data_IF_435243436641
#
_entry.id   IF_435243436641
#
_cell.length_a   1.000
_cell.length_b   1.000
_cell.length_c   1.000
_cell.angle_alpha   90.00
_cell.angle_beta   90.00
_cell.angle_gamma   90.00
#
_symmetry.space_group_name_H-M   'P 1'
#
loop_
_entity.id
_entity.type
_entity.pdbx_description
1 polymer ?
#
# COMPACT_ATOMS: atom_id res chain seq x y z
N UNK A 1 -59.09 28.06 -4.49
CA UNK A 1 -57.68 26.52 -3.85
C UNK A 1 -57.98 25.83 -3.62
N UNK A 2 -57.77 24.86 -4.46
CA UNK A 2 -58.26 23.10 -3.99
C UNK A 2 -57.06 22.24 -4.16
N UNK A 3 -55.89 22.06 -3.35
CA UNK A 3 -55.10 21.27 -3.41
C UNK A 3 -55.70 19.50 -3.00
N UNK A 4 -55.40 19.69 -4.69
CA UNK A 4 -55.77 17.87 -4.83
C UNK A 4 -55.46 17.02 -3.63
N UNK A 5 -56.45 16.42 -2.74
CA UNK A 5 -56.10 15.27 -1.63
C UNK A 5 -55.91 14.21 -2.12
N UNK A 6 -55.78 13.60 -3.09
CA UNK A 6 -55.23 12.15 -3.63
C UNK A 6 -53.88 12.34 -3.87
N UNK A 7 -52.88 13.46 -3.63
CA UNK A 7 -51.78 13.26 -3.57
C UNK A 7 -50.92 12.96 -2.53
N UNK A 8 -51.68 13.45 -1.02
CA UNK A 8 -51.27 13.12 0.52
C UNK A 8 -51.52 11.38 0.53
N UNK A 9 -52.25 11.34 0.21
CA UNK A 9 -52.72 9.57 0.29
C UNK A 9 -51.22 8.37 -0.13
N UNK A 10 -50.44 8.77 -0.70
CA UNK A 10 -49.78 7.89 -1.77
C UNK A 10 -48.01 9.08 -1.12
N UNK A 11 -47.68 9.33 -0.57
CA UNK A 11 -46.72 9.85 0.35
C UNK A 11 -46.34 8.89 1.76
N UNK A 12 -47.54 8.36 2.16
CA UNK A 12 -47.42 7.05 3.39
C UNK A 12 -46.85 5.50 2.91
N UNK A 13 -47.89 5.38 1.37
CA UNK A 13 -47.18 4.60 1.18
C UNK A 13 -46.06 4.10 0.31
N UNK A 14 -45.28 5.35 -0.25
CA UNK A 14 -43.95 5.78 -0.47
C UNK A 14 -42.81 5.56 0.35
N UNK A 15 -43.02 6.44 1.72
CA UNK A 15 -42.06 6.05 2.62
C UNK A 15 -41.84 4.46 3.61
N UNK A 16 -43.08 3.68 3.28
CA UNK A 16 -43.29 2.39 3.97
C UNK A 16 -42.61 1.63 2.90
N UNK A 17 -42.58 1.42 1.41
CA UNK A 17 -41.93 0.76 0.34
C UNK A 17 -39.81 1.15 0.35
N UNK A 18 -39.75 2.60 0.70
CA UNK A 18 -38.34 2.77 0.97
C UNK A 18 -37.94 2.25 2.42
N UNK A 19 -38.49 2.00 3.61
CA UNK A 19 -38.39 1.68 4.47
C UNK A 19 -37.98 0.36 4.91
N UNK A 20 -38.69 -0.47 3.88
CA UNK A 20 -38.63 -1.63 3.58
C UNK A 20 -37.39 -2.27 2.99
N UNK A 21 -37.09 -1.16 1.73
CA UNK A 21 -36.16 -1.85 1.08
C UNK A 21 -34.81 -1.66 1.74
N UNK A 22 -34.50 -0.68 2.63
CA UNK A 22 -33.50 -0.33 3.35
C UNK A 22 -33.00 -1.45 4.41
N UNK A 23 -33.66 -2.51 5.48
CA UNK A 23 -33.68 -3.45 5.92
C UNK A 23 -33.05 -4.71 5.05
N UNK A 24 -33.52 -4.83 3.38
CA UNK A 24 -33.27 -5.85 3.01
C UNK A 24 -31.74 -5.37 2.19
N UNK A 25 -30.99 -4.20 2.15
CA UNK A 25 -29.73 -4.39 1.58
C UNK A 25 -28.67 -4.12 2.86
N UNK A 26 -29.21 -4.50 3.83
CA UNK A 26 -28.55 -4.43 5.48
C UNK A 26 -28.09 -6.17 5.59
N UNK A 27 -29.17 -7.18 4.43
CA UNK A 27 -28.80 -8.93 5.20
C UNK A 27 -28.20 -9.44 4.37
N UNK A 28 -27.39 -8.92 2.85
CA UNK A 28 -26.87 -9.67 2.24
C UNK A 28 -24.89 -9.72 2.54
N UNK A 29 -24.37 -9.15 3.27
CA UNK A 29 -23.04 -9.47 4.00
C UNK A 29 -22.36 -9.99 4.66
N UNK A 30 -23.15 -11.38 5.20
CA UNK A 30 -22.76 -12.29 5.61
C UNK A 30 -22.80 -13.59 5.55
N UNK A 31 -22.43 -13.72 4.13
CA UNK A 31 -22.64 -15.52 2.83
C UNK A 31 -21.65 -15.70 2.17
N UNK A 32 -20.88 -14.80 2.58
CA UNK A 32 -19.35 -15.57 1.90
C UNK A 32 -18.37 -15.52 2.99
N UNK A 33 -18.30 -16.79 3.52
CA UNK A 33 -17.09 -17.47 4.17
C UNK A 33 -17.73 -18.84 4.45
N UNK A 34 -17.95 -19.73 2.83
CA UNK A 34 -17.65 -21.68 2.74
C UNK A 34 -16.92 -21.48 2.11
N UNK A 35 -15.64 -22.08 2.55
CA UNK A 35 -14.78 -23.27 2.31
C UNK A 35 -14.91 -23.95 1.03
N UNK A 36 -13.13 -23.35 0.65
CA UNK A 36 -13.23 -24.07 -0.72
C UNK A 36 -11.50 -25.13 0.00
N UNK A 37 -12.20 -26.25 0.47
CA UNK A 37 -11.07 -27.61 0.53
C UNK A 37 -11.26 -28.11 -0.60
N UNK A 38 -10.41 -28.13 -1.19
CA UNK A 38 -10.31 -29.27 -2.46
C UNK A 38 -8.85 -29.00 -2.98
N UNK A 39 -8.30 -29.77 -2.24
CA UNK A 39 -6.78 -30.04 -3.27
C UNK A 39 -6.81 -31.73 -3.63
N UNK A 40 -6.44 -31.67 -5.24
CA UNK A 40 -5.73 -32.76 -5.89
C UNK A 40 -5.21 -32.23 -7.66
N UNK A 41 -4.02 -31.60 -7.81
CA UNK A 41 -3.40 -31.34 -9.29
C UNK A 41 -2.11 -31.80 -8.86
N UNK A 42 -1.90 -32.72 -8.99
CA UNK A 42 -0.39 -33.20 -9.70
C UNK A 42 -0.23 -32.00 -10.77
N UNK A 43 0.94 -31.39 -11.30
CA UNK A 43 1.53 -31.09 -12.09
C UNK A 43 3.08 -30.47 -12.03
N UNK A 44 4.18 -31.63 -12.34
CA UNK A 44 5.38 -31.29 -11.76
C UNK A 44 5.61 -29.81 -13.28
N UNK A 45 6.66 -29.19 -12.90
CA UNK A 45 7.06 -27.76 -13.79
C UNK A 45 8.13 -26.72 -12.72
N UNK A 46 9.88 -27.37 -12.52
CA UNK A 46 10.80 -26.84 -11.72
C UNK A 46 10.74 -25.24 -11.96
N UNK A 47 10.94 -25.03 -10.73
CA UNK A 47 11.87 -23.60 -10.66
C UNK A 47 12.89 -24.02 -9.59
N UNK A 48 14.05 -23.83 -10.27
CA UNK A 48 15.25 -23.92 -9.10
C UNK A 48 15.14 -23.14 -8.20
N UNK A 49 14.77 -23.63 -7.01
CA UNK A 49 15.22 -23.18 -5.40
C UNK A 49 16.50 -22.34 -5.20
N UNK A 50 15.68 -21.29 -4.88
CA UNK A 50 16.37 -20.18 -4.25
C UNK A 50 16.14 -20.91 -2.82
N UNK A 51 17.21 -22.09 -2.45
CA UNK A 51 17.45 -22.16 -0.89
C UNK A 51 17.30 -21.68 0.28
N UNK A 52 16.00 -21.03 0.38
CA UNK A 52 15.52 -21.00 1.58
C UNK A 52 15.47 -21.71 2.62
N UNK A 53 16.36 -21.23 3.81
CA UNK A 53 16.50 -22.09 5.21
C UNK A 53 14.89 -22.99 5.28
N UNK A 54 14.20 -23.96 5.26
CA UNK A 54 13.59 -23.87 5.78
C UNK A 54 13.22 -24.15 7.38
N UNK A 55 12.29 -22.89 7.84
CA UNK A 55 12.58 -22.35 8.86
C UNK A 55 10.94 -22.82 9.44
N UNK A 56 11.58 -23.53 10.23
CA UNK A 56 10.23 -24.47 11.53
C UNK A 56 9.35 -22.64 11.79
N UNK A 57 7.95 -23.08 11.95
CA UNK A 57 7.14 -21.90 12.11
C UNK A 57 7.39 -20.50 11.29
N UNK A 58 6.08 -20.04 10.65
CA UNK A 58 5.85 -18.46 9.70
C UNK A 58 6.48 -17.76 10.54
N UNK A 59 7.22 -16.46 10.22
CA UNK A 59 7.77 -15.36 10.34
C UNK A 59 6.61 -14.49 10.05
N UNK A 60 5.30 -14.03 11.23
CA UNK A 60 4.18 -13.28 11.05
C UNK A 60 4.83 -11.88 11.13
N UNK A 61 5.16 -11.06 9.75
CA UNK A 61 5.37 -9.87 9.59
C UNK A 61 4.68 -8.37 10.13
N UNK A 62 3.25 -8.91 10.72
CA UNK A 62 2.02 -7.97 10.98
C UNK A 62 2.19 -7.82 12.72
N UNK A 63 2.84 -9.28 13.34
CA UNK A 63 3.18 -9.11 15.21
C UNK A 63 4.24 -8.54 15.57
N UNK A 64 4.72 -7.33 16.03
CA UNK A 64 5.53 -7.09 16.19
C UNK A 64 5.41 -5.61 17.13
N UNK A 65 6.47 -4.93 17.29
CA UNK A 65 6.40 -3.86 17.96
C UNK A 65 7.46 -2.71 17.23
N UNK A 66 7.47 -1.36 17.61
CA UNK A 66 8.16 -0.20 17.56
C UNK A 66 9.54 -0.26 18.09
N UNK A 67 10.37 -0.16 17.54
CA UNK A 67 12.14 0.03 18.20
C UNK A 67 12.71 0.97 17.60
N UNK A 68 13.35 1.92 18.36
CA UNK A 68 14.27 2.95 18.11
C UNK A 68 15.63 2.63 17.31
N UNK A 69 15.68 3.24 16.17
CA UNK A 69 16.86 2.75 15.44
C UNK A 69 17.23 3.86 15.03
N UNK A 70 18.81 4.16 15.49
CA UNK A 70 19.33 5.32 15.13
C UNK A 70 19.65 5.64 13.65
N UNK A 71 19.83 4.53 13.48
CA UNK A 71 20.73 4.27 11.49
C UNK A 71 19.32 4.89 10.88
N UNK A 72 17.60 5.25 11.22
CA UNK A 72 16.81 5.67 10.43
C UNK A 72 17.26 7.00 10.42
N UNK A 73 16.11 7.87 9.70
CA UNK A 73 15.20 7.40 8.50
C UNK A 73 16.36 6.86 7.26
N UNK A 74 15.35 5.84 6.19
CA UNK A 74 15.84 5.94 4.57
C UNK A 74 16.32 6.23 3.98
N UNK A 75 15.37 7.56 4.25
CA UNK A 75 15.44 8.82 3.02
C UNK A 75 14.83 10.09 3.84
N UNK A 76 15.56 11.00 3.94
CA UNK A 76 15.56 12.56 4.42
C UNK A 76 14.51 13.15 3.02
N UNK A 77 12.79 13.47 3.74
CA UNK A 77 12.26 14.03 2.91
C UNK A 77 12.07 15.70 2.13
N UNK A 78 13.43 15.97 3.27
CA UNK A 78 13.78 17.29 2.02
C UNK A 78 14.57 17.51 0.91
N UNK A 79 15.12 16.27 0.87
CA UNK A 79 16.03 15.49 -0.29
C UNK A 79 15.15 15.03 -1.16
N UNK A 80 13.77 14.35 -1.33
CA UNK A 80 12.99 13.57 -1.90
C UNK A 80 12.73 14.39 -3.17
N UNK A 81 12.63 14.46 -4.61
CA UNK A 81 11.59 15.60 -5.12
C UNK A 81 10.37 15.10 -5.55
N UNK A 82 9.96 13.86 -5.18
CA UNK A 82 8.35 12.93 -5.47
C UNK A 82 7.64 13.23 -4.27
N UNK A 83 7.85 13.59 -2.87
CA UNK A 83 7.04 13.50 -2.06
C UNK A 83 6.11 14.83 -2.23
N UNK A 84 4.65 15.06 -2.28
CA UNK A 84 3.82 15.99 -1.95
C UNK A 84 3.72 16.94 -0.52
N UNK A 85 3.56 17.93 -1.06
CA UNK A 85 3.38 18.91 0.38
C UNK A 85 2.96 18.46 1.13
N UNK A 86 1.51 17.75 1.23
CA UNK A 86 0.75 17.25 2.17
C UNK A 86 1.09 16.16 2.84
N UNK A 87 2.51 15.31 2.81
CA UNK A 87 2.98 13.84 3.11
C UNK A 87 4.76 14.84 3.32
N UNK A 88 4.73 15.84 3.63
CA UNK A 88 6.28 16.67 3.87
C UNK A 88 6.77 17.20 5.05
N UNK A 89 5.97 16.50 6.32
CA UNK A 89 6.10 17.21 7.37
C UNK A 89 7.16 18.30 7.77
N UNK A 90 7.92 18.28 7.33
CA UNK A 90 9.58 18.47 7.57
C UNK A 90 9.53 19.79 7.39
N UNK A 91 9.10 19.84 5.71
CA UNK A 91 9.06 21.25 5.05
C UNK A 91 8.03 21.87 5.75
N UNK A 92 6.92 21.69 6.03
CA UNK A 92 5.95 22.40 6.58
C UNK A 92 5.99 22.53 8.74
N UNK A 93 7.27 22.24 8.76
CA UNK A 93 8.42 23.21 10.30
C UNK A 93 7.87 22.30 11.15
N UNK A 94 7.50 21.30 11.03
CA UNK A 94 7.79 19.91 12.57
C UNK A 94 8.75 19.98 12.83
N UNK A 95 8.95 19.92 14.40
CA UNK A 95 10.57 20.44 14.54
C UNK A 95 11.49 19.20 14.97
N UNK A 96 10.12 18.53 15.94
CA UNK A 96 10.25 17.18 16.44
C UNK A 96 10.88 16.32 15.07
N UNK A 97 11.96 15.37 15.73
CA UNK A 97 12.54 14.08 14.49
C UNK A 97 12.77 12.93 14.83
N UNK A 98 12.28 13.05 16.10
CA UNK A 98 12.12 11.45 16.93
C UNK A 98 11.49 10.48 16.19
N UNK A 99 10.30 10.93 15.69
CA UNK A 99 9.16 9.78 14.84
C UNK A 99 9.72 9.16 13.82
N UNK A 100 11.29 10.34 13.01
CA UNK A 100 11.81 9.51 12.17
C UNK A 100 12.85 8.04 12.27
N UNK A 101 12.89 7.98 13.60
CA UNK A 101 13.79 6.89 14.30
C UNK A 101 13.29 5.98 14.80
N UNK A 102 11.52 5.37 14.47
CA UNK A 102 11.42 4.20 14.69
C UNK A 102 11.45 2.94 13.51
N UNK A 103 12.19 1.95 13.90
CA UNK A 103 11.79 0.63 12.83
C UNK A 103 10.87 -0.46 13.68
N UNK A 104 10.08 -0.74 12.45
CA UNK A 104 9.11 -2.17 12.93
C UNK A 104 10.08 -3.69 12.80
N UNK A 105 9.92 -4.10 14.14
CA UNK A 105 10.69 -5.24 14.73
C UNK A 105 9.13 -6.32 14.71
N UNK A 106 9.33 -7.68 13.56
CA UNK A 106 8.88 -8.74 14.24
C UNK A 106 8.95 -9.48 15.29
N UNK A 107 8.10 -9.89 15.93
CA UNK A 107 8.26 -10.79 17.25
C UNK A 107 9.48 -12.19 16.53
N UNK A 108 9.13 -13.08 15.58
CA UNK A 108 9.16 -14.31 15.17
C UNK A 108 10.09 -14.16 14.16
N UNK A 109 10.77 -13.58 13.95
CA UNK A 109 11.71 -12.78 12.80
C UNK A 109 12.40 -11.26 12.27
N UNK A 110 13.69 -10.99 11.96
CA UNK A 110 14.56 -10.34 11.71
C UNK A 110 13.88 -9.77 9.87
N UNK A 111 13.63 -8.49 9.70
CA UNK A 111 13.53 -8.16 7.95
C UNK A 111 14.57 -7.28 7.98
N UNK A 112 14.96 -8.19 6.91
CA UNK A 112 16.85 -7.30 6.10
C UNK A 112 16.50 -5.77 5.80
N UNK A 113 17.51 -5.28 5.95
CA UNK A 113 17.99 -3.83 5.72
C UNK A 113 17.37 -3.52 4.37
N UNK A 114 16.76 -2.54 4.17
CA UNK A 114 15.81 -2.08 2.58
C UNK A 114 17.51 -1.72 1.70
N UNK A 115 17.42 -2.46 0.99
CA UNK A 115 18.57 -2.26 -0.29
C UNK A 115 17.91 -1.77 -1.81
N UNK A 116 17.91 -0.64 -1.85
CA UNK A 116 16.88 -0.06 -3.56
C UNK A 116 18.08 -1.14 -4.23
N UNK A 117 19.09 -0.97 -4.82
CA UNK A 117 19.94 -1.78 -5.70
C UNK A 117 19.54 -2.99 -6.08
N UNK A 118 19.10 -3.56 -5.05
CA UNK A 118 18.79 -5.51 -5.06
C UNK A 118 16.89 -5.18 -5.72
N UNK A 119 16.66 -4.29 -4.81
CA UNK A 119 15.57 -3.86 -5.21
C UNK A 119 14.96 -3.84 -6.74
N UNK A 120 16.20 -2.63 -7.08
CA UNK A 120 15.88 -2.34 -8.93
C UNK A 120 15.74 -3.50 -9.59
N UNK A 121 17.58 -4.54 -9.25
CA UNK A 121 17.75 -5.63 -9.90
C UNK A 121 16.58 -6.67 -9.97
N UNK A 122 15.90 -6.91 -9.27
CA UNK A 122 14.64 -7.68 -9.04
C UNK A 122 13.66 -7.64 -9.75
N UNK A 123 13.46 -6.23 -9.91
CA UNK A 123 12.37 -5.91 -10.90
C UNK A 123 12.60 -5.31 -12.20
N UNK A 124 13.80 -5.52 -12.79
CA UNK A 124 14.64 -5.09 -13.92
C UNK A 124 13.08 -5.13 -14.83
N UNK A 125 13.03 -4.50 -16.08
CA UNK A 125 11.93 -4.68 -17.05
C UNK A 125 10.54 -4.97 -16.07
N UNK A 126 10.24 -4.65 -15.30
CA UNK A 126 8.97 -4.81 -14.49
C UNK A 126 8.37 -3.23 -14.11
N UNK A 127 6.94 -3.25 -13.95
CA UNK A 127 6.43 -2.01 -13.15
C UNK A 127 6.01 -2.70 -12.45
N UNK A 128 5.61 -1.77 -11.15
CA UNK A 128 4.83 -1.81 -9.72
C UNK A 128 3.81 -0.54 -9.99
N UNK A 129 2.70 -0.74 -9.68
CA UNK A 129 1.63 0.11 -9.73
C UNK A 129 1.00 0.13 -8.95
N UNK A 130 0.74 1.29 -8.03
CA UNK A 130 0.43 1.87 -6.40
C UNK A 130 -1.50 2.05 -7.07
N UNK A 131 -2.75 1.29 -6.86
CA UNK A 131 -3.86 1.76 -6.95
C UNK A 131 -4.83 1.61 -5.86
N UNK A 132 -5.40 2.89 -5.49
CA UNK A 132 -6.46 3.27 -4.27
C UNK A 132 -6.31 4.97 -4.02
N UNK A 133 -6.29 5.11 -3.21
CA UNK A 133 -6.48 6.29 -2.36
C UNK A 133 -5.36 7.41 -2.35
N UNK A 134 -5.29 8.33 -1.53
CA UNK A 134 -3.99 8.99 -0.88
C UNK A 134 -3.70 8.38 -0.25
N UNK A 135 -3.87 7.49 0.73
CA UNK A 135 -2.57 6.43 1.42
C UNK A 135 -1.82 5.56 0.33
N UNK A 136 -2.27 5.36 -0.41
CA UNK A 136 -1.58 4.76 -1.48
C UNK A 136 -0.75 5.44 -1.92
N UNK A 137 -1.13 6.16 -2.64
CA UNK A 137 -0.19 7.71 -3.42
C UNK A 137 1.34 7.61 -2.40
N UNK A 138 0.81 8.07 -0.74
CA UNK A 138 1.68 8.62 -0.03
C UNK A 138 2.83 6.97 0.26
N UNK A 139 2.31 5.85 -0.10
CA UNK A 139 3.35 4.61 0.00
C UNK A 139 3.88 4.38 -1.16
N UNK A 140 3.58 4.89 -2.50
CA UNK A 140 4.39 5.19 -3.69
C UNK A 140 5.10 5.93 -3.81
N UNK A 141 5.00 7.38 -2.90
CA UNK A 141 5.97 8.11 -2.73
C UNK A 141 6.88 8.35 -2.00
N UNK A 142 6.49 7.45 -0.44
CA UNK A 142 7.43 6.61 0.47
C UNK A 142 8.68 5.77 -0.51
N UNK A 143 7.99 4.77 -0.98
CA UNK A 143 9.20 3.50 -2.01
C UNK A 143 9.67 4.55 -2.83
N UNK A 144 9.09 5.53 -3.82
CA UNK A 144 10.07 5.78 -4.66
C UNK A 144 11.45 6.87 -4.23
N UNK A 145 11.13 7.26 -2.89
CA UNK A 145 12.42 8.37 -1.72
C UNK A 145 13.29 7.19 -1.22
N UNK A 146 13.09 6.22 -1.03
CA UNK A 146 13.48 5.38 -0.01
C UNK A 146 14.74 4.59 -1.73
N UNK A 147 13.87 4.14 -2.90
CA UNK A 147 14.78 4.19 -4.17
C UNK A 147 15.87 4.83 -3.86
N UNK A 148 15.31 6.15 -4.50
CA UNK A 148 16.32 7.60 -4.82
C UNK A 148 17.47 7.46 -4.01
N UNK A 149 17.05 7.73 -2.58
CA UNK A 149 18.35 7.74 -1.90
C UNK A 149 19.35 6.96 -1.80
N UNK A 150 19.13 5.38 -1.87
CA UNK A 150 20.06 4.08 -1.88
C UNK A 150 20.61 4.01 -3.43
N UNK A 151 20.05 4.54 -4.52
CA UNK A 151 20.73 4.48 -5.69
C UNK A 151 20.89 6.20 -6.17
N UNK A 152 21.55 7.06 -5.33
CA UNK A 152 21.58 8.42 -5.80
C UNK A 152 22.22 8.70 -7.02
N UNK A 153 23.02 7.61 -7.83
CA UNK A 153 23.77 8.18 -8.91
C UNK A 153 22.82 7.90 -10.38
N UNK A 154 21.69 6.94 -9.90
CA UNK A 154 20.93 6.22 -10.94
C UNK A 154 20.25 7.27 -11.52
N UNK A 155 20.15 7.63 -13.22
CA UNK A 155 18.96 8.56 -13.38
C UNK A 155 17.27 8.08 -13.44
N UNK A 156 17.14 9.60 -12.70
CA UNK A 156 15.80 8.95 -12.22
C UNK A 156 14.71 10.10 -12.79
N UNK A 157 13.67 9.34 -13.69
CA UNK A 157 12.77 10.78 -13.99
C UNK A 157 11.38 10.52 -13.36
N UNK A 158 10.97 11.76 -13.25
CA UNK A 158 9.58 11.99 -12.54
C UNK A 158 8.34 12.36 -13.56
N UNK A 159 7.60 11.77 -13.51
CA UNK A 159 6.23 12.48 -14.45
C UNK A 159 5.38 12.52 -13.61
N UNK A 160 5.13 13.89 -13.16
CA UNK A 160 3.53 13.89 -12.64
C UNK A 160 2.99 14.16 -13.67
N UNK A 161 0.87 13.50 -13.18
CA UNK A 161 -0.03 13.88 -14.05
C UNK A 161 -1.23 12.90 -13.23
N UNK A 162 -2.50 13.35 -13.59
CA UNK A 162 -3.76 13.20 -13.08
C UNK A 162 -4.08 12.46 -14.52
N UNK A 163 -5.31 10.55 -14.21
CA UNK A 163 -4.79 10.29 -13.00
C UNK A 163 -3.37 9.37 -12.57
N UNK A 164 -2.35 9.32 -13.87
CA UNK A 164 -1.34 8.50 -13.33
C UNK A 164 -0.09 9.64 -13.00
N UNK A 165 0.47 9.31 -11.79
CA UNK A 165 1.84 9.53 -12.00
C UNK A 165 3.14 8.46 -12.31
N UNK A 166 4.32 8.83 -12.68
CA UNK A 166 5.82 7.89 -12.82
C UNK A 166 6.64 8.30 -12.54
N UNK A 167 7.26 7.14 -11.70
CA UNK A 167 9.10 7.21 -11.27
C UNK A 167 9.54 6.21 -11.75
N UNK A 168 10.71 6.72 -12.80
CA UNK A 168 11.23 5.80 -13.73
C UNK A 168 12.91 5.79 -13.33
N UNK A 169 13.46 4.61 -12.86
CA UNK A 169 15.17 4.73 -12.40
C UNK A 169 15.45 3.62 -13.99
N UNK A 170 16.70 4.17 -14.21
CA UNK A 170 17.37 3.87 -15.88
C UNK A 170 18.71 3.69 -15.36
N UNK A 171 18.65 1.88 -14.15
CA UNK A 171 19.98 1.44 -14.35
C UNK A 171 20.59 0.90 -15.27
N UNK A 172 22.01 1.76 -15.38
CA UNK A 172 23.02 0.80 -16.06
C UNK A 172 23.58 -0.29 -15.32
N UNK A 173 23.92 -1.34 -15.45
CA UNK A 173 24.29 -2.26 -14.69
C UNK A 173 25.50 -2.61 -15.38
N UNK A 174 26.65 -1.99 -15.45
CA UNK A 174 27.65 -2.46 -16.10
C UNK A 174 28.37 -3.87 -15.56
N UNK A 175 27.92 -5.20 -15.96
CA UNK A 175 28.09 -6.51 -16.23
C UNK A 175 29.63 -6.39 -16.28
#
# INVERSE_FOLDING_TARGET
MGFNFISLLFLPLLSVTILLGLEQALASDNTLLENTNHRNSTADGGMSSLRGKKQRSGCNLFQGRWVFDASYPFYDSLSCPFIDGEFDCLKFGRPDKQFLKYSWQPESCTIPRFDGAAFLRSLRGKRVMFVGDSLSLNMWESLGCMIHASVPKTKTTFVKGTPLSTITFQVSFFS
#
